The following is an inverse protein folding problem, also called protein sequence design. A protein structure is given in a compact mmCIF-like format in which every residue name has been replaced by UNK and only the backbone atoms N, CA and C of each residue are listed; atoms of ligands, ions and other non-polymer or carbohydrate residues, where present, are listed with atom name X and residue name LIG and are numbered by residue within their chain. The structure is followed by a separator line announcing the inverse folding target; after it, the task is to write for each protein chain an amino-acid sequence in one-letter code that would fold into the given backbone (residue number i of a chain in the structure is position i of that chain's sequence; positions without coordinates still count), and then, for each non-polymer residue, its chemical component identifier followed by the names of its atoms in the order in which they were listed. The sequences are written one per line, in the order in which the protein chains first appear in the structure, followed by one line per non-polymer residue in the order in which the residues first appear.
data_IF_259123529142
#
_entry.id   IF_259123529142
#
_cell.length_a   1.000
_cell.length_b   1.000
_cell.length_c   1.000
_cell.angle_alpha   90.00
_cell.angle_beta   90.00
_cell.angle_gamma   90.00
#
_symmetry.space_group_name_H-M   'P 1'
#
loop_
_entity.id
_entity.type
_entity.pdbx_description
1 polymer ?
#
# COMPACT_ATOMS: atom_id res chain seq x y z
N UNK A 1 -57.44 18.47 -63.65
CA UNK A 1 -56.55 18.87 -63.46
C UNK A 1 -56.95 19.03 -62.39
N UNK A 2 -56.38 18.94 -60.80
CA UNK A 2 -55.31 17.76 -60.66
C UNK A 2 -55.06 18.07 -59.17
N UNK A 3 -55.40 16.12 -58.93
CA UNK A 3 -54.89 15.35 -57.98
C UNK A 3 -53.89 15.95 -57.26
N UNK A 4 -53.86 16.49 -56.65
CA UNK A 4 -52.25 16.15 -55.70
C UNK A 4 -52.26 14.81 -54.63
N UNK A 5 -51.70 14.26 -54.51
CA UNK A 5 -51.22 13.17 -53.74
C UNK A 5 -51.19 13.64 -52.12
N UNK A 6 -51.90 13.44 -50.84
CA UNK A 6 -51.30 13.85 -49.85
C UNK A 6 -50.09 12.90 -48.97
N UNK A 7 -48.74 13.02 -49.45
CA UNK A 7 -48.06 12.29 -48.55
C UNK A 7 -47.98 11.92 -47.19
N UNK A 8 -47.98 10.93 -46.73
CA UNK A 8 -48.10 10.34 -45.60
C UNK A 8 -45.79 10.43 -44.94
N UNK A 9 -46.18 10.93 -43.64
CA UNK A 9 -44.82 11.11 -43.21
C UNK A 9 -44.35 9.28 -43.32
N UNK A 10 -43.03 9.30 -43.31
CA UNK A 10 -42.36 7.72 -42.77
C UNK A 10 -42.83 7.81 -41.75
N UNK A 11 -42.67 6.04 -42.01
CA UNK A 11 -43.10 5.22 -40.41
C UNK A 11 -41.35 5.35 -39.69
N UNK A 12 -41.81 5.77 -38.29
CA UNK A 12 -40.37 5.81 -37.04
C UNK A 12 -40.04 4.59 -37.35
N UNK A 13 -38.43 4.47 -37.91
CA UNK A 13 -38.29 3.08 -37.16
C UNK A 13 -37.94 2.97 -35.63
N UNK A 14 -38.29 1.84 -35.66
CA UNK A 14 -38.37 1.36 -34.35
C UNK A 14 -36.80 1.36 -33.82
N UNK A 15 -36.56 2.08 -32.34
CA UNK A 15 -34.74 1.94 -32.19
C UNK A 15 -34.65 0.81 -32.23
N UNK A 16 -33.64 0.24 -32.08
CA UNK A 16 -32.77 -1.12 -32.85
C UNK A 16 -33.11 -1.52 -31.37
N UNK A 17 -33.47 -3.25 -31.30
CA UNK A 17 -34.09 -3.86 -29.98
C UNK A 17 -33.04 -3.59 -28.73
N UNK A 18 -32.98 -3.70 -27.81
CA UNK A 18 -32.07 -3.06 -26.72
C UNK A 18 -30.92 -4.67 -26.84
N UNK A 19 -30.00 -3.97 -26.87
CA UNK A 19 -29.02 -5.38 -26.00
C UNK A 19 -29.07 -5.41 -25.12
N UNK A 20 -29.82 -7.21 -25.29
CA UNK A 20 -29.67 -7.60 -23.75
C UNK A 20 -28.63 -7.34 -23.33
N UNK A 21 -28.66 -6.55 -21.82
CA UNK A 21 -27.94 -6.34 -21.11
C UNK A 21 -27.49 -7.79 -20.42
N UNK A 22 -26.46 -8.62 -20.42
CA UNK A 22 -26.04 -9.40 -19.83
C UNK A 22 -26.42 -8.96 -17.86
N UNK A 23 -26.71 -10.23 -17.16
CA UNK A 23 -27.06 -9.69 -15.90
C UNK A 23 -25.88 -9.14 -15.52
N UNK A 24 -26.13 -8.15 -14.32
CA UNK A 24 -25.08 -8.07 -13.50
C UNK A 24 -23.65 -9.17 -13.00
N UNK A 25 -24.81 -10.03 -12.49
CA UNK A 25 -23.82 -11.43 -11.83
C UNK A 25 -23.19 -12.22 -13.31
N UNK A 26 -22.99 -12.13 -14.35
CA UNK A 26 -22.56 -12.91 -15.56
C UNK A 26 -21.46 -12.08 -16.09
N UNK A 27 -21.89 -10.85 -15.87
CA UNK A 27 -20.70 -9.70 -16.24
C UNK A 27 -19.06 -9.53 -15.15
N UNK A 28 -19.82 -10.41 -13.97
CA UNK A 28 -18.84 -10.10 -13.17
C UNK A 28 -17.44 -11.05 -13.64
N UNK A 29 -17.92 -12.63 -14.41
CA UNK A 29 -17.08 -13.48 -14.66
C UNK A 29 -15.75 -13.00 -15.91
N UNK A 30 -16.28 -11.78 -15.79
CA UNK A 30 -15.45 -11.23 -16.78
C UNK A 30 -14.31 -10.25 -16.20
N UNK A 31 -12.98 -10.35 -16.34
CA UNK A 31 -11.87 -9.90 -15.34
C UNK A 31 -12.15 -8.35 -15.55
N UNK A 32 -12.23 -7.96 -16.90
CA UNK A 32 -12.13 -6.71 -17.84
C UNK A 32 -13.51 -6.01 -17.45
N UNK A 33 -14.36 -6.25 -16.75
CA UNK A 33 -15.73 -6.05 -16.84
C UNK A 33 -15.37 -4.79 -15.47
N UNK A 34 -15.90 -3.37 -16.25
CA UNK A 34 -15.79 -2.63 -14.89
C UNK A 34 -17.04 -2.10 -14.62
N UNK A 35 -17.96 -1.88 -13.69
CA UNK A 35 -19.56 -1.27 -13.26
C UNK A 35 -19.21 -0.14 -13.12
N UNK A 36 -20.46 0.89 -13.27
CA UNK A 36 -20.92 1.74 -12.55
C UNK A 36 -21.00 2.25 -11.36
N UNK A 37 -21.11 3.05 -11.18
CA UNK A 37 -21.19 3.67 -10.02
C UNK A 37 -22.67 3.61 -9.80
N UNK A 38 -23.76 3.45 -10.80
CA UNK A 38 -25.02 3.24 -10.18
C UNK A 38 -25.90 1.98 -10.12
N UNK A 39 -24.76 0.85 -10.44
CA UNK A 39 -24.32 -0.79 -10.32
C UNK A 39 -23.94 -1.07 -8.89
N UNK A 40 -24.12 -0.31 -7.97
CA UNK A 40 -23.20 -0.38 -6.82
C UNK A 40 -24.31 -1.07 -5.75
N UNK A 41 -25.93 -0.65 -5.06
CA UNK A 41 -26.92 -1.10 -4.88
C UNK A 41 -26.95 -2.85 -5.17
N UNK A 42 -26.56 -3.19 -6.35
CA UNK A 42 -27.01 -4.63 -6.63
C UNK A 42 -25.79 -5.38 -6.55
N UNK A 43 -24.46 -4.79 -6.75
CA UNK A 43 -23.18 -5.61 -6.54
C UNK A 43 -23.11 -5.89 -5.24
N UNK A 44 -23.86 -4.43 -3.97
CA UNK A 44 -23.76 -4.69 -2.53
C UNK A 44 -24.77 -6.44 -2.06
N UNK A 45 -25.70 -6.20 -2.66
CA UNK A 45 -26.60 -7.61 -2.75
C UNK A 45 -26.25 -8.86 -3.08
N UNK A 46 -25.43 -8.53 -3.88
CA UNK A 46 -24.70 -10.29 -4.55
C UNK A 46 -23.32 -10.46 -3.40
N UNK A 47 -22.87 -9.30 -3.25
CA UNK A 47 -21.46 -9.62 -2.20
C UNK A 47 -22.34 -10.05 -1.06
N UNK A 48 -23.21 -9.34 -0.24
CA UNK A 48 -24.12 -10.57 1.12
C UNK A 48 -24.61 -11.26 0.56
N UNK A 49 -24.81 -12.02 -0.62
CA UNK A 49 -25.56 -13.63 -0.57
C UNK A 49 -23.87 -14.62 -1.33
N UNK A 50 -22.83 -13.90 -1.40
CA UNK A 50 -22.84 -14.66 -2.41
C UNK A 50 -21.19 -15.81 -1.45
N UNK A 51 -20.84 -16.88 -1.84
CA UNK A 51 -19.85 -17.38 -1.58
C UNK A 51 -18.11 -16.75 -1.28
N UNK A 52 -16.87 -17.40 -0.73
CA UNK A 52 -15.94 -16.68 -0.40
C UNK A 52 -15.22 -16.60 -1.67
N UNK A 53 -15.80 -17.29 -3.15
CA UNK A 53 -15.15 -17.08 -4.06
C UNK A 53 -15.70 -16.25 -5.12
N UNK A 54 -17.10 -16.04 -5.19
CA UNK A 54 -17.54 -14.77 -5.82
C UNK A 54 -17.69 -14.02 -5.42
N UNK A 55 -17.51 -13.65 -3.97
CA UNK A 55 -17.14 -12.49 -2.85
C UNK A 55 -16.34 -11.87 -3.80
N UNK A 56 -14.78 -12.12 -4.07
CA UNK A 56 -13.99 -11.62 -4.16
C UNK A 56 -13.83 -11.16 -5.52
N UNK A 57 -14.82 -11.58 -6.54
CA UNK A 57 -15.07 -11.18 -7.95
C UNK A 57 -15.75 -9.82 -7.28
N UNK A 58 -16.77 -10.06 -6.77
CA UNK A 58 -17.43 -8.94 -6.63
C UNK A 58 -16.70 -7.58 -5.85
N UNK A 59 -16.28 -8.29 -4.92
CA UNK A 59 -14.97 -6.83 -4.01
C UNK A 59 -14.43 -6.27 -4.98
N UNK A 60 -13.49 -7.04 -5.63
CA UNK A 60 -13.01 -5.99 -7.22
C UNK A 60 -13.58 -5.52 -8.02
N UNK A 61 -14.80 -5.66 -8.62
CA UNK A 61 -15.81 -5.37 -9.52
C UNK A 61 -16.17 -3.49 -8.35
N UNK A 62 -16.31 -4.29 -7.40
CA UNK A 62 -16.71 -2.59 -6.39
C UNK A 62 -15.51 -1.56 -6.86
N UNK A 63 -14.23 -2.24 -6.11
CA UNK A 63 -12.94 -1.49 -5.96
C UNK A 63 -12.66 -0.50 -6.80
N UNK A 64 -12.88 -1.35 -8.15
CA UNK A 64 -12.58 -0.66 -10.03
C UNK A 64 -13.70 0.50 -10.20
N UNK A 65 -15.06 0.33 -9.06
CA UNK A 65 -15.55 1.72 -9.89
C UNK A 65 -15.24 3.11 -8.50
N UNK A 66 -14.21 2.42 -7.58
CA UNK A 66 -12.97 3.50 -7.01
C UNK A 66 -14.00 4.12 -5.71
N UNK A 67 -13.11 4.83 -4.96
CA UNK A 67 -13.06 5.66 -3.88
C UNK A 67 -14.64 6.31 -4.00
N UNK A 68 -15.14 6.99 -5.08
CA UNK A 68 -16.24 7.97 -5.12
C UNK A 68 -17.66 7.24 -4.77
N UNK A 69 -17.84 5.75 -4.56
CA UNK A 69 -18.86 5.28 -4.06
C UNK A 69 -18.59 4.97 -2.30
N UNK A 70 -17.39 4.91 -1.65
CA UNK A 70 -17.06 5.33 -0.90
C UNK A 70 -18.39 5.59 0.60
N UNK A 71 -19.06 6.59 0.38
CA UNK A 71 -20.01 6.88 0.99
C UNK A 71 -21.27 5.82 1.01
N UNK A 72 -21.70 5.44 -0.26
CA UNK A 72 -22.96 4.50 -0.38
C UNK A 72 -22.06 3.15 0.24
N UNK A 73 -20.95 2.80 0.39
CA UNK A 73 -20.81 1.31 0.75
C UNK A 73 -20.80 2.08 2.49
N UNK A 74 -20.52 2.93 2.69
CA UNK A 74 -20.57 3.53 4.76
C UNK A 74 -22.16 3.11 5.08
N UNK A 75 -22.75 3.83 4.04
CA UNK A 75 -24.51 3.75 4.51
C UNK A 75 -24.88 2.42 4.85
N UNK A 76 -24.45 1.29 3.98
CA UNK A 76 -24.90 0.06 3.53
C UNK A 76 -24.01 -0.57 4.93
N UNK A 77 -23.31 -0.20 4.69
CA UNK A 77 -22.42 -1.13 6.04
C UNK A 77 -23.43 -0.73 7.58
N UNK A 78 -23.61 0.53 7.93
CA UNK A 78 -24.43 0.45 9.52
C UNK A 78 -25.66 -0.36 9.51
N UNK A 79 -26.04 -1.35 8.87
CA UNK A 79 -27.37 -1.90 8.66
C UNK A 79 -26.21 -3.35 8.10
N UNK A 80 -25.37 -3.48 8.16
CA UNK A 80 -24.51 -5.20 7.34
C UNK A 80 -24.50 -5.88 8.47
N UNK A 81 -24.78 -7.24 8.56
CA UNK A 81 -24.48 -8.12 9.23
C UNK A 81 -23.52 -8.81 8.87
N UNK A 82 -22.57 -10.42 9.39
CA UNK A 82 -21.70 -10.99 9.23
C UNK A 82 -22.56 -11.92 7.95
N UNK A 83 -21.65 -11.63 6.78
CA UNK A 83 -20.49 -11.88 6.22
C UNK A 83 -20.16 -10.58 5.45
N UNK A 84 -21.23 -9.76 4.98
CA UNK A 84 -21.35 -8.61 4.26
C UNK A 84 -20.56 -7.49 5.21
N UNK A 85 -20.62 -7.33 6.15
CA UNK A 85 -20.09 -6.09 7.12
C UNK A 85 -18.72 -6.48 7.12
N UNK A 86 -18.03 -7.43 7.41
CA UNK A 86 -16.52 -7.70 7.27
C UNK A 86 -15.69 -7.35 5.41
N UNK A 87 -16.77 -7.63 4.71
CA UNK A 87 -16.12 -7.29 3.00
C UNK A 87 -16.89 -6.15 2.84
N UNK A 88 -17.57 -5.21 3.76
CA UNK A 88 -17.83 -3.60 2.98
C UNK A 88 -16.52 -2.73 4.06
N UNK A 89 -16.23 -3.30 5.11
CA UNK A 89 -15.00 -2.95 5.70
C UNK A 89 -13.86 -2.75 5.19
N UNK A 90 -13.50 -4.12 4.24
CA UNK A 90 -12.45 -4.47 3.54
C UNK A 90 -12.40 -3.51 1.85
N UNK A 91 -13.41 -3.10 1.54
CA UNK A 91 -13.47 -2.28 0.18
C UNK A 91 -13.18 -0.80 1.09
N UNK A 92 -13.66 -0.13 2.27
CA UNK A 92 -13.34 1.26 2.49
C UNK A 92 -11.90 0.79 3.03
N UNK A 93 -11.07 0.06 3.44
CA UNK A 93 -9.79 0.26 4.13
C UNK A 93 -9.37 0.15 2.65
N UNK A 94 -9.58 -0.28 1.68
CA UNK A 94 -8.66 -0.77 0.42
C UNK A 94 -8.52 1.19 -0.04
N UNK A 95 -10.06 1.80 -0.05
CA UNK A 95 -9.59 3.19 -0.44
C UNK A 95 -9.46 3.85 0.75
N UNK A 96 -8.97 4.07 1.61
CA UNK A 96 -8.86 4.76 2.78
C UNK A 96 -7.22 5.62 2.52
N UNK A 97 -6.72 5.02 1.95
CA UNK A 97 -4.92 5.72 1.38
C UNK A 97 -5.16 6.84 0.32
N UNK A 98 -6.61 6.65 -0.89
CA UNK A 98 -7.03 7.92 -1.54
C UNK A 98 -7.69 8.60 -0.52
N UNK A 99 -8.66 8.35 0.60
CA UNK A 99 -9.77 9.14 1.33
C UNK A 99 -9.22 9.66 2.67
N UNK A 100 -8.23 10.06 2.79
CA UNK A 100 -8.19 9.88 4.73
C UNK A 100 -9.27 10.14 5.17
N UNK A 101 -10.35 10.75 4.93
CA UNK A 101 -11.60 11.26 5.54
C UNK A 101 -12.31 10.07 5.97
N UNK A 102 -12.20 8.35 5.21
CA UNK A 102 -12.82 6.76 5.82
C UNK A 102 -11.38 6.91 7.05
N UNK A 103 -10.74 7.24 7.17
CA UNK A 103 -9.91 6.73 8.97
C UNK A 103 -10.87 6.83 10.01
N UNK A 104 -11.80 8.21 10.31
CA UNK A 104 -12.58 8.02 11.56
C UNK A 104 -13.46 6.91 11.50
N UNK A 105 -13.61 6.31 10.24
CA UNK A 105 -14.91 5.28 10.37
C UNK A 105 -14.27 3.88 10.69
N UNK A 106 -12.96 3.91 10.19
CA UNK A 106 -12.46 3.01 10.26
C UNK A 106 -11.72 2.36 12.15
N UNK A 107 -11.51 3.58 12.52
CA UNK A 107 -10.95 3.77 13.64
C UNK A 107 -12.15 3.21 14.51
N UNK A 108 -13.65 3.71 14.67
CA UNK A 108 -14.44 3.59 14.94
C UNK A 108 -15.07 1.69 14.93
N UNK A 109 -14.54 1.35 13.99
CA UNK A 109 -14.61 -0.05 13.55
C UNK A 109 -13.74 -1.18 14.44
N UNK A 110 -12.77 -0.36 15.40
CA UNK A 110 -11.90 -1.06 16.30
C UNK A 110 -12.55 -1.44 17.77
N UNK A 111 -13.28 -1.17 17.46
CA UNK A 111 -14.53 -1.73 18.37
C UNK A 111 -16.12 -2.57 17.64
N UNK A 112 -15.95 -2.93 16.41
CA UNK A 112 -16.74 -3.46 15.37
C UNK A 112 -17.16 -4.67 16.75
N UNK A 113 -18.76 -5.41 17.30
CA UNK A 113 -19.15 -6.62 17.13
C UNK A 113 -18.87 -7.71 16.39
N UNK A 114 -18.67 -7.35 14.86
CA UNK A 114 -18.55 -8.58 14.69
C UNK A 114 -16.98 -8.64 14.18
N UNK A 115 -16.03 -9.87 14.49
CA UNK A 115 -14.62 -9.99 14.54
C UNK A 115 -14.12 -10.00 13.34
N UNK A 116 -14.73 -9.60 12.29
CA UNK A 116 -14.36 -9.68 10.57
C UNK A 116 -14.10 -8.42 10.55
N UNK A 117 -15.25 -7.63 10.52
CA UNK A 117 -15.17 -6.45 10.62
C UNK A 117 -14.02 -5.94 11.31
N UNK A 118 -13.77 -5.89 12.38
CA UNK A 118 -12.78 -5.60 13.58
C UNK A 118 -11.49 -5.89 13.05
N UNK A 119 -11.23 -7.16 12.71
CA UNK A 119 -9.99 -7.51 11.81
C UNK A 119 -9.78 -6.72 11.08
N UNK A 120 -10.57 -6.49 9.81
CA UNK A 120 -10.23 -5.92 8.25
C UNK A 120 -9.98 -4.44 9.07
N UNK A 121 -10.97 -4.14 9.61
CA UNK A 121 -10.21 -2.38 10.54
C UNK A 121 -8.82 -2.15 10.58
N UNK A 122 -8.33 -3.40 11.22
CA UNK A 122 -6.81 -3.05 12.04
C UNK A 122 -5.83 -3.20 11.06
N UNK A 123 -6.28 -4.41 10.26
CA UNK A 123 -5.36 -4.10 8.96
C UNK A 123 -5.46 -3.45 7.84
N UNK A 124 -6.38 -2.42 7.62
CA UNK A 124 -6.84 -1.61 6.73
C UNK A 124 -5.52 -0.51 7.36
N UNK A 125 -6.18 0.08 8.75
CA UNK A 125 -5.78 1.08 9.55
C UNK A 125 -3.96 0.87 9.57
N UNK A 126 -3.39 -0.40 9.54
CA UNK A 126 -2.16 -0.67 9.76
C UNK A 126 -1.11 -0.19 8.32
N UNK A 127 -1.97 0.31 7.44
CA UNK A 127 -1.24 0.45 5.91
C UNK A 127 -1.58 2.04 5.61
N UNK A 128 -2.19 2.77 6.89
CA UNK A 128 -1.97 4.03 6.51
C UNK A 128 -1.20 5.03 7.27
N UNK A 129 -0.88 6.31 7.01
CA UNK A 129 0.01 7.45 7.67
C UNK A 129 -1.06 8.06 7.92
N UNK A 130 -1.59 7.75 9.63
CA UNK A 130 -2.66 8.99 10.43
C UNK A 130 -1.79 8.39 11.44
N UNK A 131 -1.51 9.93 12.49
CA UNK A 131 -1.57 10.16 14.06
C UNK A 131 -2.10 9.50 14.99
N UNK A 132 -3.48 9.45 14.35
CA UNK A 132 -4.75 8.78 15.07
C UNK A 132 -4.55 7.55 15.48
N UNK A 133 -3.88 6.23 14.70
CA UNK A 133 -4.06 4.97 14.20
C UNK A 133 -3.19 4.72 15.66
N UNK A 134 -1.60 4.97 15.65
CA UNK A 134 -1.36 3.98 16.64
C UNK A 134 -1.46 3.97 18.12
N UNK A 135 -2.09 5.16 18.70
CA UNK A 135 -2.88 5.04 19.84
C UNK A 135 -3.86 4.27 20.04
N UNK A 136 -4.83 4.44 18.92
CA UNK A 136 -6.05 3.59 18.84
C UNK A 136 -5.89 2.18 18.60
N UNK A 137 -4.64 1.72 18.17
CA UNK A 137 -4.52 0.33 18.03
C UNK A 137 -3.74 -0.26 18.98
N UNK A 138 -2.71 0.56 20.12
CA UNK A 138 -2.33 -0.17 21.17
C UNK A 138 -3.44 0.18 22.33
N UNK A 139 -4.52 0.87 22.13
CA UNK A 139 -5.92 0.60 23.10
C UNK A 139 -6.48 -0.30 23.37
N UNK A 140 -6.64 -0.65 21.55
CA UNK A 140 -7.55 -1.57 21.68
C UNK A 140 -6.55 -3.53 22.08
N UNK A 141 -5.12 -2.93 21.78
CA UNK A 141 -4.40 -4.21 22.19
C UNK A 141 -3.97 -4.46 23.51
N UNK A 142 -4.08 -3.39 24.13
CA UNK A 142 -4.15 -3.57 25.68
C UNK A 142 -5.55 -4.24 26.43
N UNK A 143 -6.75 -4.68 25.51
CA UNK A 143 -7.86 -5.10 25.47
C UNK A 143 -8.58 -6.68 25.09
N UNK A 144 -7.15 -6.52 23.75
CA UNK A 144 -7.44 -8.11 23.23
C UNK A 144 -6.51 -9.03 23.75
N UNK A 145 -7.64 -9.97 23.43
CA UNK A 145 -6.74 -11.59 23.19
C UNK A 145 -7.16 -12.95 22.71
N UNK A 146 -7.92 -12.13 21.87
CA UNK A 146 -8.12 -13.31 20.33
C UNK A 146 -7.02 -13.07 19.56
N UNK A 147 -6.46 -14.57 19.30
CA UNK A 147 -5.26 -15.08 18.76
C UNK A 147 -5.12 -14.29 17.04
N UNK A 148 -6.50 -14.40 16.31
CA UNK A 148 -6.30 -13.37 15.01
C UNK A 148 -6.42 -11.96 15.51
N UNK A 149 -7.31 -11.41 16.36
CA UNK A 149 -6.32 -9.40 15.89
C UNK A 149 -4.77 -9.66 16.82
N UNK A 150 -4.23 -10.46 17.56
CA UNK A 150 -2.99 -10.28 17.97
C UNK A 150 -2.19 -10.48 17.12
N UNK A 151 -2.39 -11.36 15.87
CA UNK A 151 -1.92 -11.30 14.87
C UNK A 151 -1.61 -9.67 14.17
N UNK A 152 -2.83 -9.42 13.65
CA UNK A 152 -3.25 -8.19 12.74
C UNK A 152 -2.86 -7.41 13.72
N UNK A 153 -2.61 -7.21 14.63
CA UNK A 153 -2.32 -5.67 15.20
C UNK A 153 -0.78 -5.93 15.77
N UNK A 154 -0.44 -6.91 15.83
CA UNK A 154 0.94 -7.19 15.69
C UNK A 154 1.60 -6.88 14.26
N UNK A 155 1.19 -7.05 13.14
CA UNK A 155 1.39 -6.62 11.81
C UNK A 155 0.92 -5.19 11.31
N UNK A 156 0.02 -4.38 11.86
CA UNK A 156 -0.12 -3.25 11.85
C UNK A 156 0.52 -2.29 12.51
N UNK A 157 1.02 -2.80 14.20
CA UNK A 157 1.46 -1.59 14.56
C UNK A 157 2.95 -2.06 14.22
N UNK A 158 3.51 -3.13 14.21
CA UNK A 158 5.44 -2.90 13.05
C UNK A 158 5.20 -2.21 12.36
N UNK A 159 3.87 -1.94 11.91
CA UNK A 159 3.73 -0.93 9.84
C UNK A 159 4.10 0.70 10.56
N UNK A 160 2.46 0.83 11.42
CA UNK A 160 2.88 2.09 11.95
C UNK A 160 3.78 2.44 12.53
N UNK A 161 4.57 1.59 13.69
CA UNK A 161 5.66 2.05 14.09
C UNK A 161 5.60 2.65 15.50
N UNK A 162 6.75 3.52 15.52
CA UNK A 162 6.77 4.35 16.98
C UNK A 162 7.30 3.44 18.09
N UNK A 163 8.00 3.85 19.08
CA UNK A 163 8.81 3.59 20.22
C UNK A 163 7.36 2.62 21.51
N UNK A 164 6.21 3.49 21.60
CA UNK A 164 5.37 2.26 22.03
C UNK A 164 4.49 0.96 21.37
N UNK A 165 4.34 1.43 19.83
CA UNK A 165 4.09 -0.05 19.35
C UNK A 165 5.56 -1.46 19.33
N UNK A 166 6.81 -0.30 19.50
CA UNK A 166 7.83 -1.36 19.79
C UNK A 166 7.81 -1.74 20.99
N UNK A 167 7.28 -1.11 22.44
CA UNK A 167 7.54 -1.24 23.93
C UNK A 167 6.72 -2.60 23.38
N UNK A 168 4.98 -2.41 22.76
CA UNK A 168 4.01 -3.33 23.04
C UNK A 168 4.73 -4.63 21.98
N UNK A 169 4.79 -4.73 21.23
CA UNK A 169 5.52 -5.95 20.55
C UNK A 169 6.40 -6.76 21.09
N UNK A 170 7.33 -6.13 22.28
CA UNK A 170 8.93 -6.89 22.81
C UNK A 170 7.94 -7.61 23.51
N UNK A 171 6.79 -6.79 24.68
CA UNK A 171 6.32 -7.30 25.08
C UNK A 171 5.16 -8.60 24.88
N UNK A 172 4.73 -8.65 23.90
CA UNK A 172 3.71 -9.47 23.52
C UNK A 172 4.35 -10.45 23.25
N UNK A 173 3.42 -11.99 24.21
CA UNK A 173 3.48 -13.33 24.69
C UNK A 173 2.56 -13.86 23.65
N UNK A 174 3.64 -14.60 22.54
CA UNK A 174 3.39 -15.72 21.75
C UNK A 174 2.04 -16.83 21.96
N UNK A 175 2.07 -16.94 22.92
CA UNK A 175 1.51 -18.13 23.47
C UNK A 175 1.41 -19.23 22.88
N UNK A 176 2.79 -19.42 22.21
CA UNK A 176 2.88 -20.43 21.15
C UNK A 176 2.57 -20.63 20.01
N UNK A 177 1.57 -19.74 19.91
CA UNK A 177 1.74 -19.60 18.12
C UNK A 177 2.78 -19.07 17.60
N UNK A 178 2.95 -19.88 16.80
CA UNK A 178 3.99 -19.66 15.19
C UNK A 178 4.15 -18.71 14.68
N UNK A 179 2.59 -18.66 14.01
CA UNK A 179 2.78 -17.52 13.00
C UNK A 179 2.69 -16.20 14.15
N UNK A 180 2.00 -16.01 14.96
CA UNK A 180 2.15 -14.48 15.63
C UNK A 180 3.74 -14.36 16.39
N UNK A 181 4.44 -15.40 16.78
CA UNK A 181 5.83 -15.29 16.65
C UNK A 181 6.80 -14.80 15.37
N UNK A 182 6.17 -15.37 14.70
CA UNK A 182 6.58 -14.88 13.07
C UNK A 182 6.65 -13.24 12.77
N UNK A 183 5.02 -13.45 12.85
CA UNK A 183 4.57 -12.11 12.54
C UNK A 183 4.99 -10.68 14.04
N UNK A 184 5.04 -11.03 14.97
CA UNK A 184 6.11 -10.33 16.32
C UNK A 184 7.51 -10.10 15.33
N UNK A 185 8.25 -11.00 15.19
CA UNK A 185 9.58 -10.72 14.60
C UNK A 185 10.23 -9.98 13.67
N UNK A 186 9.01 -10.47 12.50
CA UNK A 186 9.00 -9.12 11.27
C UNK A 186 8.47 -8.12 11.48
N UNK A 187 7.73 -7.66 12.71
CA UNK A 187 6.71 -6.36 12.82
C UNK A 187 8.21 -5.14 13.92
N UNK A 188 8.90 -6.09 14.78
CA UNK A 188 10.10 -5.73 14.82
C UNK A 188 11.35 -5.08 14.41
N UNK A 189 11.51 -6.07 13.49
CA UNK A 189 11.86 -5.65 12.41
C UNK A 189 11.85 -4.22 11.51
N UNK A 190 10.55 -4.23 11.34
CA UNK A 190 9.53 -3.52 10.16
C UNK A 190 10.27 -2.05 11.12
N UNK A 191 9.35 -2.18 12.49
CA UNK A 191 9.47 -0.56 13.60
C UNK A 191 10.91 -0.29 13.98
N UNK A 192 11.71 -1.20 14.01
CA UNK A 192 13.38 -0.61 14.37
C UNK A 192 13.89 0.00 12.95
N UNK A 193 13.73 -0.43 12.14
CA UNK A 193 14.07 0.35 11.08
C UNK A 193 13.34 1.22 10.46
N UNK A 194 11.97 1.92 10.74
CA UNK A 194 11.78 2.81 10.91
C UNK A 194 11.85 4.12 11.93
N UNK A 195 12.12 3.64 12.87
CA UNK A 195 12.62 4.43 14.00
C UNK A 195 14.27 5.39 13.79
N UNK A 196 14.87 3.95 13.30
CA UNK A 196 16.58 4.54 12.66
C UNK A 196 16.68 5.41 11.23
N UNK A 197 15.45 5.62 10.52
CA UNK A 197 15.45 6.60 9.70
C UNK A 197 14.95 7.68 10.12
N UNK A 198 13.58 7.91 11.03
CA UNK A 198 12.97 8.93 11.88
C UNK A 198 14.54 9.67 12.63
N UNK A 199 14.88 8.99 13.74
CA UNK A 199 15.86 9.33 14.47
C UNK A 199 17.52 9.66 13.53
N UNK A 200 17.57 9.96 12.12
CA UNK A 200 18.36 10.02 11.10
C UNK A 200 18.26 10.34 10.11
N UNK A 201 18.04 11.62 10.42
CA UNK A 201 18.66 12.24 9.00
C UNK A 201 19.84 12.48 8.96
N UNK A 202 20.30 10.78 8.33
CA UNK A 202 21.59 11.01 7.80
C UNK A 202 22.02 11.28 7.11
N UNK A 203 22.73 12.42 7.07
CA UNK A 203 23.39 13.29 6.11
C UNK A 203 24.71 12.86 5.52
N UNK A 204 25.21 12.07 4.73
CA UNK A 204 26.45 11.98 4.83
C UNK A 204 26.92 13.04 5.08
N UNK A 205 28.18 12.97 6.15
CA UNK A 205 29.39 13.79 6.65
C UNK A 205 30.16 14.25 5.59
N UNK A 206 30.32 14.52 4.79
CA UNK A 206 31.08 15.37 3.77
C UNK A 206 32.71 15.59 4.53
N UNK A 207 32.41 16.09 5.23
CA UNK A 207 33.84 16.31 5.96
C UNK A 207 33.72 16.16 6.61
N UNK A 208 33.88 14.61 7.09
CA UNK A 208 34.76 13.42 7.60
C UNK A 208 35.55 12.73 7.10
N UNK A 209 36.85 12.69 8.24
CA UNK A 209 38.22 12.33 7.56
C UNK A 209 38.69 10.98 7.84
N UNK A 210 38.75 10.15 6.61
CA UNK A 210 39.14 8.66 6.04
C UNK A 210 40.90 8.88 7.16
N UNK A 211 40.54 8.18 8.34
CA UNK A 211 41.95 7.94 9.31
C UNK A 211 42.76 6.98 8.58
N UNK A 212 42.30 6.46 7.59
CA UNK A 212 43.13 5.30 7.29
C UNK A 212 43.37 5.20 5.49
N UNK A 213 43.95 4.43 4.87
CA UNK A 213 43.71 4.08 3.48
C UNK A 213 42.95 2.88 3.65
N UNK A 214 41.36 3.73 3.39
CA UNK A 214 40.30 3.08 3.11
C UNK A 214 40.12 2.19 1.76
N UNK A 215 39.93 1.37 1.91
CA UNK A 215 38.85 0.55 0.25
C UNK A 215 37.62 1.18 -0.02
N UNK A 216 37.71 1.70 -1.16
CA UNK A 216 36.44 2.38 -1.83
C UNK A 216 36.09 1.91 -3.25
N UNK A 217 34.39 1.45 -3.31
CA UNK A 217 34.30 1.35 -4.47
C UNK A 217 33.40 2.13 -5.07
N UNK A 218 33.69 2.87 -6.32
CA UNK A 218 33.10 4.08 -6.84
C UNK A 218 33.07 4.08 -8.18
N UNK A 219 31.05 3.76 -8.09
CA UNK A 219 30.21 3.73 -9.57
C UNK A 219 29.77 4.79 -10.04
N UNK A 220 30.00 4.53 -11.49
CA UNK A 220 29.99 5.34 -12.33
C UNK A 220 29.53 4.78 -13.71
N UNK A 221 28.56 5.60 -14.43
CA UNK A 221 28.59 4.83 -15.87
C UNK A 221 29.15 3.78 -16.55
N UNK A 222 28.61 2.81 -16.86
CA UNK A 222 29.63 1.75 -17.40
C UNK A 222 30.15 2.15 -18.87
N UNK A 223 31.04 2.32 -19.04
CA UNK A 223 32.20 3.14 -20.32
C UNK A 223 33.05 4.10 -19.80
N UNK A 224 32.74 4.59 -18.62
CA UNK A 224 33.37 5.90 -18.32
C UNK A 224 34.47 5.74 -16.97
N UNK A 225 34.70 4.58 -16.90
CA UNK A 225 35.71 3.93 -15.55
C UNK A 225 36.93 4.41 -15.88
N UNK A 226 37.41 4.53 -16.98
CA UNK A 226 38.85 4.89 -17.11
C UNK A 226 38.81 6.79 -17.05
N UNK A 227 37.91 7.20 -17.52
CA UNK A 227 38.03 8.89 -16.87
C UNK A 227 38.13 9.08 -15.41
N UNK A 228 37.23 8.39 -14.27
CA UNK A 228 37.35 8.41 -13.43
C UNK A 228 38.79 7.80 -12.83
N UNK A 229 39.39 7.22 -13.09
CA UNK A 229 40.64 6.40 -12.76
C UNK A 229 41.36 7.61 -13.34
N UNK A 230 41.19 8.08 -14.22
CA UNK A 230 42.43 9.89 -14.74
C UNK A 230 41.85 11.06 -13.93
N UNK A 231 41.02 10.81 -13.26
CA UNK A 231 40.29 12.46 -12.45
C UNK A 231 40.74 11.58 -10.95
N UNK A 232 40.67 10.70 -10.08
CA UNK A 232 40.97 10.07 -8.97
C UNK A 232 42.53 10.31 -9.07
N UNK A 233 43.26 9.75 -10.31
CA UNK A 233 44.80 9.80 -10.40
C UNK A 233 45.03 11.33 -10.23
N UNK A 234 44.53 12.06 -10.97
CA UNK A 234 45.08 13.61 -11.57
C UNK A 234 44.53 14.50 -9.89
N UNK A 235 43.93 14.15 -9.13
CA UNK A 235 43.11 14.94 -8.16
C UNK A 235 44.18 14.06 -6.27
N UNK A 236 44.55 12.65 -6.74
CA UNK A 236 45.60 12.40 -5.98
C UNK A 236 44.99 11.93 -4.69
N UNK A 237 43.01 11.35 -4.55
CA UNK A 237 42.55 11.55 -3.57
C UNK A 237 42.69 10.01 -3.59
N UNK A 238 42.96 8.97 -4.21
CA UNK A 238 42.47 7.77 -4.69
C UNK A 238 43.94 6.84 -4.85
N UNK A 239 44.36 5.94 -4.07
CA UNK A 239 45.60 5.03 -4.25
C UNK A 239 45.33 4.20 -5.22
N UNK A 240 46.37 3.95 -6.61
CA UNK A 240 46.18 2.71 -7.07
C UNK A 240 44.63 2.24 -8.05
N UNK A 241 43.60 3.22 -8.44
CA UNK A 241 42.48 3.31 -8.82
C UNK A 241 42.39 2.47 -10.34
N UNK A 242 41.96 1.03 -10.28
CA UNK A 242 41.68 0.08 -10.96
C UNK A 242 40.03 0.16 -11.36
N UNK A 243 39.47 -0.35 -12.25
CA UNK A 243 38.36 -0.64 -12.70
C UNK A 243 38.13 -2.12 -12.68
N UNK A 244 37.31 -2.55 -11.68
CA UNK A 244 36.95 -3.96 -11.05
C UNK A 244 36.08 -4.94 -12.27
N UNK A 245 34.74 -3.79 -12.12
CA UNK A 245 34.07 -4.02 -13.30
C UNK A 245 32.99 -3.08 -13.89
N UNK A 246 32.73 -3.32 -15.23
CA UNK A 246 31.97 -2.22 -15.94
C UNK A 246 30.80 -1.49 -14.81
N UNK A 247 31.01 -0.34 -14.89
CA UNK A 247 30.61 0.73 -13.86
C UNK A 247 31.29 0.91 -12.83
N UNK A 248 32.38 0.04 -12.19
CA UNK A 248 32.89 0.35 -11.31
C UNK A 248 34.66 0.19 -10.81
N UNK A 249 34.63 1.34 -10.22
CA UNK A 249 36.39 1.71 -10.02
C UNK A 249 36.86 0.79 -8.76
N UNK A 250 37.95 0.72 -7.93
CA UNK A 250 38.30 0.60 -6.65
C UNK A 250 39.19 0.72 -6.56
N UNK A 251 39.97 1.60 -4.94
CA UNK A 251 40.96 2.08 -4.62
C UNK A 251 40.88 2.12 -3.20
N UNK A 252 42.19 3.20 -2.80
CA UNK A 252 42.55 3.44 -1.57
C UNK A 252 42.25 4.81 -1.53
N UNK A 253 41.30 5.45 -0.76
CA UNK A 253 41.09 6.80 -0.27
C UNK A 253 41.75 6.93 0.59
N UNK A 254 42.04 8.35 0.94
CA UNK A 254 42.56 9.07 2.40
C UNK A 254 41.84 10.45 1.84
N UNK A 255 41.70 11.11 3.60
CA UNK A 255 41.41 12.74 3.16
C UNK A 255 39.81 12.94 3.35
N UNK A 256 39.41 14.00 2.90
CA UNK A 256 38.11 14.22 3.33
C UNK A 256 36.74 13.49 2.44
N UNK A 257 35.62 13.31 2.75
CA UNK A 257 34.89 12.10 1.51
C UNK A 257 34.30 12.64 0.79
N UNK A 258 34.54 14.51 1.22
CA UNK A 258 34.09 15.37 -0.01
C UNK A 258 34.62 14.98 -1.20
N UNK A 259 36.00 15.09 -0.91
CA UNK A 259 36.85 15.13 -1.91
C UNK A 259 36.70 13.86 -2.97
N UNK A 260 36.19 12.56 -2.42
CA UNK A 260 35.90 11.39 -3.22
C UNK A 260 34.17 12.14 -4.09
N UNK A 261 33.43 12.73 -3.56
CA UNK A 261 32.50 13.42 -4.23
C UNK A 261 32.67 14.44 -5.43
N UNK A 262 33.89 14.91 -5.57
CA UNK A 262 34.56 16.13 -6.02
C UNK A 262 34.99 15.29 -7.27
N UNK A 263 35.83 14.31 -7.63
CA UNK A 263 35.77 13.01 -8.92
C UNK A 263 34.54 13.43 -9.69
N UNK A 264 34.56 13.86 -10.36
CA UNK A 264 33.28 14.89 -11.19
C UNK A 264 33.40 14.26 -12.65
N UNK A 265 32.74 13.04 -12.98
CA UNK A 265 32.24 12.44 -13.89
C UNK A 265 30.66 12.48 -13.62
N UNK A 266 30.16 13.68 -14.06
CA UNK A 266 28.82 14.11 -15.13
C UNK A 266 27.69 12.91 -14.79
N UNK A 267 27.03 12.96 -14.11
CA UNK A 267 25.01 12.70 -14.24
C UNK A 267 25.07 13.84 -13.43
#
# INVERSE_FOLDING_TARGET
MSSTPTSAPPAASSPPAGRSRRPLSEALDDPAFTPRRRDLPALVELLGEADSARASAIEEAILRIGPAVADGVSERLEGAGAPLRGRLVRILGRWAGERPELVPRLLALLEDGDPKAQRNAIIALGKLDDPRIAPALLALAAAEARLPHLRSLADALGKVGGEAALAWLRGLDDRGDPELDRLRRRALLIAERSLQRDAADSEVDLEAILEGPTLVDLHVRRGLEGLLIDELEAAGIVDEPEAISPGCVRGRARGRLGDLWRARLAL
#
